data_IF_609423528762
#
_entry.id   IF_609423528762
#
_cell.length_a   1.000
_cell.length_b   1.000
_cell.length_c   1.000
_cell.angle_alpha   90.00
_cell.angle_beta   90.00
_cell.angle_gamma   90.00
#
_symmetry.space_group_name_H-M   'P 1'
#
loop_
_entity.id
_entity.type
_entity.pdbx_description
1 polymer ?
#
# COMPACT_ATOMS: atom_id res chain seq x y z
N UNK A 1 -2.35 4.71 9.29
CA UNK A 1 -2.19 3.82 7.55
C UNK A 1 -2.90 2.38 8.33
N UNK A 2 -3.75 1.83 7.11
CA UNK A 2 -4.29 0.60 7.41
C UNK A 2 -5.60 0.77 8.28
N UNK A 3 -6.78 1.74 8.30
CA UNK A 3 -7.93 2.06 8.93
C UNK A 3 -8.34 0.75 8.27
N UNK A 4 -8.64 0.09 7.18
CA UNK A 4 -9.59 -0.98 6.00
C UNK A 4 -9.55 -2.50 7.21
N UNK A 5 -8.39 -2.57 7.58
CA UNK A 5 -8.30 -3.59 8.76
C UNK A 5 -8.58 -4.05 9.80
N UNK A 6 -8.46 -2.95 10.52
CA UNK A 6 -10.16 -3.12 11.79
C UNK A 6 -10.97 -3.03 11.00
N UNK A 7 -11.44 -2.39 10.38
CA UNK A 7 -12.79 -2.65 9.75
C UNK A 7 -13.61 -4.33 9.39
N UNK A 8 -12.15 -4.77 8.90
CA UNK A 8 -11.86 -6.18 8.61
C UNK A 8 -11.94 -7.37 8.89
N UNK A 9 -11.09 -6.91 10.16
CA UNK A 9 -11.10 -8.10 11.61
C UNK A 9 -12.07 -8.25 12.55
N UNK A 10 -13.43 -6.89 12.80
CA UNK A 10 -14.71 -6.54 12.50
C UNK A 10 -15.88 -7.80 12.22
N UNK A 11 -15.81 -7.99 10.90
CA UNK A 11 -16.47 -8.91 10.23
C UNK A 11 -16.17 -10.04 10.73
N UNK A 12 -17.89 -10.73 11.35
CA UNK A 12 -17.76 -11.99 11.43
C UNK A 12 -17.79 -13.60 11.24
N UNK A 13 -16.90 -13.26 9.69
CA UNK A 13 -16.96 -14.18 8.74
C UNK A 13 -14.94 -14.50 8.51
N UNK A 14 -14.34 -13.21 9.59
CA UNK A 14 -13.06 -13.35 9.18
C UNK A 14 -12.33 -14.62 10.21
N UNK A 15 -11.50 -15.23 9.46
CA UNK A 15 -10.80 -16.29 9.44
C UNK A 15 -9.76 -16.20 11.13
N UNK A 16 -9.47 -16.52 11.93
CA UNK A 16 -8.68 -16.11 12.89
C UNK A 16 -7.26 -15.82 12.46
N UNK A 17 -6.71 -16.88 11.76
CA UNK A 17 -5.20 -16.74 11.24
C UNK A 17 -5.32 -15.98 10.34
N UNK A 18 -6.10 -15.56 9.49
CA UNK A 18 -6.14 -14.13 8.72
C UNK A 18 -6.04 -12.79 9.76
N UNK A 19 -6.52 -12.74 10.70
CA UNK A 19 -6.75 -11.32 11.31
C UNK A 19 -5.26 -11.80 11.92
N UNK A 20 -4.46 -12.89 12.58
CA UNK A 20 -3.67 -12.87 12.79
C UNK A 20 -2.65 -12.29 11.65
N UNK A 21 -2.51 -12.97 10.46
CA UNK A 21 -1.53 -12.81 9.06
C UNK A 21 -1.56 -11.33 9.14
N UNK A 22 -2.84 -11.17 8.86
CA UNK A 22 -2.97 -9.32 8.69
C UNK A 22 -2.37 -8.60 9.81
N UNK A 23 -2.33 -8.29 10.65
CA UNK A 23 -1.83 -7.82 11.90
C UNK A 23 -0.32 -8.22 12.16
N UNK A 24 0.17 -9.26 11.90
CA UNK A 24 1.54 -9.08 11.56
C UNK A 24 2.19 -8.76 10.32
N UNK A 25 1.80 -8.72 9.10
CA UNK A 25 2.26 -7.96 8.10
C UNK A 25 1.88 -6.38 8.27
N UNK A 26 0.80 -5.97 8.75
CA UNK A 26 0.76 -4.70 9.31
C UNK A 26 1.89 -3.87 10.39
N UNK A 27 2.17 -5.00 11.23
CA UNK A 27 3.47 -4.68 12.33
C UNK A 27 5.06 -4.51 11.54
N UNK A 28 4.94 -5.29 10.39
CA UNK A 28 6.18 -5.16 9.64
C UNK A 28 6.85 -4.45 9.03
N UNK A 29 5.25 -4.08 8.07
CA UNK A 29 5.53 -2.47 7.11
C UNK A 29 5.56 -1.36 7.71
N UNK A 30 4.78 -0.87 9.06
CA UNK A 30 5.26 -0.12 10.05
C UNK A 30 6.92 0.03 10.72
N UNK A 31 7.55 -1.13 10.87
CA UNK A 31 8.56 -0.89 11.24
C UNK A 31 9.64 -1.04 10.03
N UNK A 32 9.15 -1.42 8.60
CA UNK A 32 10.31 -1.47 7.54
C UNK A 32 9.94 -0.71 6.29
N UNK A 33 9.05 -0.12 6.38
CA UNK A 33 8.63 0.73 5.28
C UNK A 33 8.96 2.39 5.92
N UNK A 34 9.94 3.04 5.00
CA UNK A 34 9.83 4.72 5.50
C UNK A 34 8.59 4.91 4.95
N UNK A 35 8.62 6.52 5.79
CA UNK A 35 7.43 7.10 5.67
C UNK A 35 8.40 8.35 4.86
N UNK A 36 7.30 8.88 3.61
CA UNK A 36 7.58 9.70 2.67
C UNK A 36 7.40 10.89 3.81
N UNK A 37 8.31 11.65 3.44
CA UNK A 37 8.51 13.57 3.75
C UNK A 37 7.40 14.17 3.30
N UNK A 38 7.25 13.95 2.25
CA UNK A 38 6.03 14.94 1.50
C UNK A 38 5.50 13.60 0.23
N UNK A 39 3.80 13.79 0.69
CA UNK A 39 2.87 13.41 -0.49
C UNK A 39 2.40 14.52 -1.30
N UNK A 40 3.04 15.51 -1.51
CA UNK A 40 2.30 16.29 -2.65
C UNK A 40 3.80 17.39 -2.61
N UNK A 41 4.11 18.08 -3.85
CA UNK A 41 5.08 19.06 -3.88
C UNK A 41 4.09 20.30 -3.95
N UNK A 42 4.06 21.33 -2.92
CA UNK A 42 3.30 22.52 -2.77
C UNK A 42 2.91 23.51 -4.01
N UNK A 43 1.67 24.08 -3.65
CA UNK A 43 1.24 25.18 -4.82
C UNK A 43 0.44 25.43 -5.21
N UNK A 44 -0.58 24.50 -5.86
CA UNK A 44 -1.18 24.97 -6.66
C UNK A 44 -2.72 24.03 -6.43
N UNK A 45 -3.72 25.12 -5.78
CA UNK A 45 -4.94 24.20 -5.85
C UNK A 45 -5.67 23.75 -7.05
N UNK A 46 -5.78 22.76 -7.75
CA UNK A 46 -5.99 22.31 -9.09
C UNK A 46 -5.39 20.60 -9.43
N UNK A 47 -4.30 20.16 -9.05
CA UNK A 47 -3.54 18.95 -9.02
C UNK A 47 -4.02 17.87 -8.14
N UNK A 48 -4.90 17.82 -7.70
CA UNK A 48 -5.22 17.08 -5.82
C UNK A 48 -5.43 15.25 -6.06
N UNK A 49 -4.51 14.64 -6.96
CA UNK A 49 -3.80 13.37 -6.81
C UNK A 49 -3.19 13.25 -5.86
N UNK A 50 -3.53 12.50 -4.26
CA UNK A 50 -2.42 12.16 -3.34
C UNK A 50 -1.78 10.91 -4.32
N UNK A 51 0.09 11.45 -3.89
CA UNK A 51 0.79 10.56 -4.25
C UNK A 51 0.47 9.19 -4.19
N UNK A 52 0.83 8.21 -5.08
CA UNK A 52 0.73 6.60 -4.94
C UNK A 52 2.00 6.29 -4.64
N UNK A 53 2.13 5.16 -3.26
CA UNK A 53 3.51 4.78 -2.97
C UNK A 53 3.64 3.23 -3.56
N UNK A 54 4.49 3.15 -4.90
CA UNK A 54 4.69 1.56 -5.42
C UNK A 54 5.59 0.85 -5.01
N UNK A 55 6.05 0.05 -4.57
CA UNK A 55 6.79 -0.74 -4.60
C UNK A 55 7.63 -0.68 -5.83
N UNK A 56 9.13 -0.88 -5.48
CA UNK A 56 10.08 -1.14 -6.81
C UNK A 56 10.39 -2.62 -7.19
N UNK A 57 10.77 -2.96 -8.56
CA UNK A 57 10.83 -4.42 -8.12
C UNK A 57 12.08 -4.73 -7.37
N UNK A 58 12.79 -4.43 -7.30
CA UNK A 58 13.85 -4.85 -5.58
C UNK A 58 13.65 -5.14 -4.35
N UNK A 59 12.29 -4.44 -4.30
CA UNK A 59 11.77 -4.59 -3.17
C UNK A 59 11.15 -5.76 -2.86
N UNK A 60 11.61 -7.12 -3.17
CA UNK A 60 11.25 -8.87 -3.13
C UNK A 60 10.47 -8.77 -2.47
N UNK A 61 11.10 -8.52 -0.60
CA UNK A 61 10.35 -9.12 0.81
C UNK A 61 9.31 -8.19 0.64
N UNK A 62 8.85 -6.65 0.48
CA UNK A 62 8.12 -6.27 0.58
C UNK A 62 6.76 -6.76 -0.26
N UNK A 63 6.85 -6.96 -1.43
CA UNK A 63 6.09 -7.74 -2.67
C UNK A 63 6.00 -9.05 -1.74
N UNK A 64 6.60 -9.78 -1.97
CA UNK A 64 5.78 -11.14 -0.88
C UNK A 64 5.39 -11.18 0.25
N UNK A 65 6.01 -10.04 1.28
CA UNK A 65 4.46 -9.64 2.23
C UNK A 65 3.13 -9.27 2.06
N UNK A 66 3.32 -8.56 0.78
CA UNK A 66 2.37 -7.15 0.17
C UNK A 66 1.46 -8.93 -0.58
N UNK A 67 1.91 -9.56 -0.71
CA UNK A 67 0.93 -10.75 -1.20
C UNK A 67 0.34 -11.75 -0.16
N UNK A 68 0.98 -11.83 1.01
CA UNK A 68 0.59 -12.51 2.27
C UNK A 68 -0.65 -11.79 3.17
N UNK A 69 -0.28 -10.32 3.26
CA UNK A 69 -1.62 -9.85 3.16
C UNK A 69 -2.72 -9.66 2.76
N UNK A 70 -2.25 -9.63 1.07
CA UNK A 70 -3.48 -9.49 0.32
C UNK A 70 -4.49 -11.23 0.52
N UNK A 71 -3.72 -12.14 0.89
CA UNK A 71 -4.15 -13.39 1.01
C UNK A 71 -4.85 -13.60 2.42
N UNK A 72 -4.76 -12.67 3.33
CA UNK A 72 -4.99 -12.81 4.72
C UNK A 72 -6.38 -11.70 4.45
N UNK A 73 -6.42 -10.91 3.72
CA UNK A 73 -7.39 -9.96 3.60
C UNK A 73 -8.77 -10.47 2.46
N UNK A 74 -8.23 -10.95 2.15
CA UNK A 74 -9.03 -11.94 0.81
C UNK A 74 -9.76 -13.18 1.83
N UNK A 75 -8.96 -13.70 2.57
CA UNK A 75 -9.58 -14.77 3.67
C UNK A 75 -10.77 -14.08 4.86
N UNK A 76 -10.98 -12.55 4.83
CA UNK A 76 -11.34 -12.12 5.53
C UNK A 76 -12.87 -11.52 4.61
N UNK A 77 -12.84 -12.12 3.33
CA UNK A 77 -13.70 -11.66 2.31
C UNK A 77 -13.52 -10.32 1.85
N UNK A 78 -12.34 -9.75 1.93
CA UNK A 78 -11.64 -8.27 1.57
C UNK A 78 -11.51 -8.42 0.09
N UNK A 79 -11.76 -8.13 -1.13
CA UNK A 79 -11.07 -8.53 -2.22
C UNK A 79 -9.74 -7.01 -2.54
N UNK A 80 -8.87 -7.63 -2.63
CA UNK A 80 -7.66 -6.66 -3.09
C UNK A 80 -7.17 -7.32 -4.74
N UNK A 81 -6.87 -5.66 -5.45
CA UNK A 81 -6.39 -5.75 -6.29
C UNK A 81 -4.82 -5.63 -6.47
N UNK A 82 -4.37 -5.88 -7.14
CA UNK A 82 -2.71 -6.14 -7.87
C UNK A 82 -2.32 -5.47 -8.83
N UNK A 83 -2.11 -3.61 -8.45
CA UNK A 83 -1.60 -2.93 -9.54
C UNK A 83 -0.72 -3.06 -9.81
N UNK A 84 -0.05 -2.63 -11.04
CA UNK A 84 1.62 -2.65 -11.37
C UNK A 84 1.64 -1.99 -12.75
N UNK A 85 2.78 -1.00 -12.75
CA UNK A 85 2.78 0.06 -13.84
C UNK A 85 4.32 0.41 -14.19
N UNK A 86 4.84 0.57 -15.54
CA UNK A 86 6.14 0.77 -15.79
C UNK A 86 6.05 2.50 -16.00
N UNK A 87 5.39 3.43 -15.49
CA UNK A 87 4.91 4.35 -15.81
C UNK A 87 3.73 4.89 -14.42
N UNK A 88 4.46 5.49 -13.51
CA UNK A 88 3.65 5.88 -12.29
C UNK A 88 3.41 7.06 -11.74
N UNK A 89 4.02 8.18 -13.42
CA UNK A 89 3.94 9.11 -12.97
C UNK A 89 5.05 10.15 -12.66
N UNK A 90 4.62 11.26 -11.80
CA UNK A 90 5.72 12.47 -11.41
C UNK A 90 6.21 12.04 -10.33
N UNK A 91 7.25 11.34 -10.19
CA UNK A 91 8.21 11.12 -9.14
C UNK A 91 8.65 12.15 -8.01
N UNK A 92 7.76 12.31 -7.15
CA UNK A 92 7.72 13.43 -5.64
C UNK A 92 8.57 12.69 -4.56
N UNK A 93 9.38 11.69 -4.24
CA UNK A 93 9.59 10.94 -3.35
C UNK A 93 10.04 9.06 -3.86
N UNK A 94 11.34 9.28 -3.54
CA UNK A 94 11.84 7.51 -3.51
C UNK A 94 12.77 7.11 -2.49
N UNK A 95 12.63 6.09 -2.15
CA UNK A 95 13.62 5.54 -0.90
C UNK A 95 13.89 4.02 -1.71
N UNK A 96 14.43 3.41 -1.17
CA UNK A 96 15.55 1.82 -1.52
C UNK A 96 14.33 0.83 -2.01
N UNK A 97 13.34 0.84 -1.35
CA UNK A 97 12.07 -0.10 -1.68
C UNK A 97 10.63 0.59 -2.06
N UNK A 98 10.55 1.62 -2.24
CA UNK A 98 9.30 2.36 -2.84
C UNK A 98 9.66 3.67 -3.40
N UNK A 99 8.37 4.32 -4.05
CA UNK A 99 8.65 5.31 -5.07
C UNK A 99 7.48 5.92 -4.82
N UNK A 100 7.20 7.19 -4.29
CA UNK A 100 5.46 8.01 -4.43
C UNK A 100 5.46 8.57 -5.60
N UNK A 101 4.61 8.38 -6.25
CA UNK A 101 4.29 9.03 -7.75
C UNK A 101 3.28 9.73 -7.55
N UNK A 102 3.01 11.19 -8.59
CA UNK A 102 1.68 11.88 -8.89
C UNK A 102 1.49 11.19 -10.08
N UNK A 103 0.09 10.82 -10.02
CA UNK A 103 -0.59 9.86 -11.81
C UNK A 103 -0.64 10.76 -12.39
N UNK A 104 -0.98 12.52 -12.67
CA UNK A 104 -1.04 12.71 -13.58
C UNK A 104 -2.08 12.96 -14.36
N UNK A 105 -3.05 12.18 -14.03
CA UNK A 105 -3.95 11.73 -15.06
C UNK A 105 -4.40 10.62 -15.40
N UNK A 106 -3.56 9.75 -15.10
CA UNK A 106 -3.05 8.07 -15.49
C UNK A 106 -4.32 7.24 -14.52
N UNK A 107 -4.95 6.49 -15.13
CA UNK A 107 -5.59 5.31 -14.27
C UNK A 107 -5.28 4.02 -14.54
N UNK A 108 -5.30 3.65 -13.15
CA UNK A 108 -4.65 2.25 -12.81
C UNK A 108 -5.75 1.35 -12.73
#
# INVERSE_FOLDING_TARGET
MFKAIDEAVESEHAESWAIAEARQQCGWFNANLAIPKSFSTGGHKGFGQPGLSWFKPSAAEHIQRMHALKLALEACGIHVEVLTTRDPGLIVWQDEHQVVAEPRGRKF
#
